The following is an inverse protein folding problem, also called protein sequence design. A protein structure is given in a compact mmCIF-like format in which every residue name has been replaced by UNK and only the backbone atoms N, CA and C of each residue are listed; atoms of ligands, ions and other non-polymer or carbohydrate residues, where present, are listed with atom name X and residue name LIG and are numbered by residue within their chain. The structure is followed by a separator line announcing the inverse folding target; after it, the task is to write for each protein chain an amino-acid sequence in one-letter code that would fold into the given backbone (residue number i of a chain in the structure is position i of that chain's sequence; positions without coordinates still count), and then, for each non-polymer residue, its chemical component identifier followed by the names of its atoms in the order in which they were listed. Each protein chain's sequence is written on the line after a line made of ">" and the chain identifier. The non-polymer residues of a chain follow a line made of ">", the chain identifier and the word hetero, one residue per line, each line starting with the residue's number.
data_IF_405619050343
#
_entry.id   IF_405619050343
#
_cell.length_a   1.000
_cell.length_b   1.000
_cell.length_c   1.000
_cell.angle_alpha   90.00
_cell.angle_beta   90.00
_cell.angle_gamma   90.00
#
_symmetry.space_group_name_H-M   'P 1'
#
loop_
_entity.id
_entity.type
_entity.pdbx_description
1 polymer ?
#
# COMPACT_ATOMS: atom_id res chain seq x y z
N UNK A 1 4.64 14.30 24.54
CA UNK A 1 4.20 12.98 24.29
C UNK A 1 5.49 12.29 23.70
N UNK A 2 6.57 11.01 23.89
CA UNK A 2 7.60 9.99 23.10
C UNK A 2 7.21 10.08 21.51
N UNK A 3 8.21 10.26 20.69
CA UNK A 3 7.97 10.45 18.97
C UNK A 3 7.39 8.73 18.73
N UNK A 4 7.53 7.33 19.93
CA UNK A 4 6.91 6.06 19.58
C UNK A 4 5.38 6.35 19.64
N UNK A 5 5.05 7.21 20.69
CA UNK A 5 3.91 7.31 21.44
C UNK A 5 2.59 7.77 20.61
N UNK A 6 3.39 9.07 19.80
CA UNK A 6 2.79 9.79 18.96
C UNK A 6 2.53 8.62 17.51
N UNK A 7 3.45 7.93 17.44
CA UNK A 7 3.52 6.84 15.82
C UNK A 7 2.48 5.62 16.31
N UNK A 8 2.16 5.46 17.50
CA UNK A 8 1.08 4.56 18.53
C UNK A 8 -0.58 5.15 18.67
N UNK A 9 -0.41 6.03 18.70
CA UNK A 9 -1.76 7.27 18.58
C UNK A 9 -1.96 7.45 17.30
N UNK A 10 -1.31 7.98 15.92
CA UNK A 10 -1.74 7.39 14.85
C UNK A 10 -2.25 6.78 14.28
N UNK A 11 -1.24 5.45 14.34
CA UNK A 11 -2.12 4.22 13.81
C UNK A 11 -3.28 3.67 14.19
N UNK A 12 -3.74 3.87 15.37
CA UNK A 12 -4.89 3.53 16.34
C UNK A 12 -6.05 4.52 15.52
N UNK A 13 -5.94 5.88 15.82
CA UNK A 13 -6.80 6.59 14.93
C UNK A 13 -7.13 6.22 13.41
N UNK A 14 -6.04 5.54 12.90
CA UNK A 14 -6.24 5.51 11.56
C UNK A 14 -7.40 3.87 11.39
N UNK A 15 -7.79 3.49 12.70
CA UNK A 15 -8.65 1.91 12.48
C UNK A 15 -8.30 1.22 11.52
N UNK A 16 -7.23 0.86 10.75
CA UNK A 16 -6.73 -0.02 10.48
C UNK A 16 -6.25 -1.62 10.59
N UNK A 17 -7.12 -2.71 10.19
CA UNK A 17 -6.56 -4.26 10.55
C UNK A 17 -5.35 -4.44 9.83
N UNK A 18 -4.40 -3.39 9.46
CA UNK A 18 -3.25 -3.91 9.07
C UNK A 18 -2.47 -4.48 10.56
N UNK A 19 -2.60 -3.35 11.72
CA UNK A 19 -1.70 -4.08 12.81
C UNK A 19 -2.02 -5.48 13.44
N UNK A 20 -3.28 -5.88 12.97
CA UNK A 20 -3.81 -7.29 13.79
C UNK A 20 -2.94 -8.51 13.40
N UNK A 21 -2.25 -8.54 12.58
CA UNK A 21 -1.36 -9.40 11.79
C UNK A 21 -0.12 -9.56 12.43
N UNK A 22 0.75 -8.24 12.93
CA UNK A 22 1.84 -8.11 13.84
C UNK A 22 2.28 -8.20 15.12
N UNK A 23 1.08 -8.74 15.87
CA UNK A 23 0.80 -9.44 17.33
C UNK A 23 1.80 -10.27 17.67
N UNK A 24 2.02 -11.11 16.48
CA UNK A 24 3.55 -12.87 16.62
C UNK A 24 4.60 -11.76 16.51
N UNK A 25 5.05 -10.53 16.25
CA UNK A 25 6.21 -10.19 16.25
C UNK A 25 6.78 -9.46 17.29
N UNK A 26 7.94 -9.18 17.61
CA UNK A 26 8.97 -8.82 18.74
C UNK A 26 8.28 -7.50 18.44
N UNK A 27 8.71 -6.77 19.92
CA UNK A 27 8.55 -5.33 20.29
C UNK A 27 8.56 -4.09 19.56
N UNK A 28 10.02 -4.66 19.17
CA UNK A 28 11.00 -4.32 18.25
C UNK A 28 10.81 -4.50 16.65
N UNK A 29 10.45 -4.99 15.95
CA UNK A 29 9.82 -5.27 14.99
C UNK A 29 8.57 -4.76 15.10
N UNK A 30 7.50 -5.10 15.92
CA UNK A 30 6.30 -4.04 15.81
C UNK A 30 6.20 -2.95 15.59
N UNK A 31 7.06 -1.62 16.84
CA UNK A 31 7.55 -0.74 16.90
C UNK A 31 7.99 0.02 15.92
N UNK A 32 9.13 -0.92 14.91
CA UNK A 32 9.71 -0.25 13.60
C UNK A 32 8.23 -0.11 12.69
N UNK A 33 7.53 -1.00 12.24
CA UNK A 33 6.18 -1.14 11.62
C UNK A 33 5.14 0.07 11.89
N UNK A 34 5.03 0.51 13.13
CA UNK A 34 4.56 1.39 13.45
C UNK A 34 4.71 2.41 13.12
N UNK A 35 5.96 2.73 13.39
CA UNK A 35 6.77 3.64 13.06
C UNK A 35 6.41 3.76 11.33
N UNK A 36 6.94 2.92 10.30
CA UNK A 36 6.65 2.80 8.96
C UNK A 36 5.23 3.40 8.59
N UNK A 37 4.11 2.70 9.38
CA UNK A 37 2.92 2.92 8.91
C UNK A 37 2.55 4.60 9.33
N UNK A 38 2.96 4.99 10.26
CA UNK A 38 2.76 6.36 10.47
C UNK A 38 3.41 7.07 10.08
N UNK A 39 4.54 7.09 9.58
CA UNK A 39 5.09 7.97 8.16
C UNK A 39 4.60 7.75 7.00
N UNK A 40 3.96 6.66 6.39
CA UNK A 40 2.99 6.76 5.51
C UNK A 40 1.71 7.27 5.43
N UNK A 41 1.12 7.18 6.96
CA UNK A 41 -0.30 7.88 7.15
C UNK A 41 -0.53 9.12 7.37
N UNK A 42 1.12 10.22 7.49
CA UNK A 42 0.83 11.34 7.46
C UNK A 42 0.96 11.83 6.02
N UNK A 43 1.66 11.39 4.99
CA UNK A 43 1.68 11.70 3.89
C UNK A 43 0.49 11.51 3.05
N UNK A 44 -0.34 10.33 3.69
CA UNK A 44 -1.51 10.66 2.96
C UNK A 44 -2.03 11.95 3.55
N UNK A 45 -2.16 11.78 4.72
CA UNK A 45 -2.83 12.98 5.14
C UNK A 45 -2.78 14.16 4.40
N UNK A 46 -1.16 14.46 3.97
CA UNK A 46 -0.87 15.56 3.33
C UNK A 46 -1.87 15.78 2.24
N UNK A 47 -1.54 14.99 1.03
CA UNK A 47 -2.18 14.73 -0.34
C UNK A 47 -3.97 14.56 0.38
N UNK A 48 -4.18 14.00 0.88
CA UNK A 48 -5.97 13.88 1.14
C UNK A 48 -6.40 15.05 1.85
N UNK A 49 -5.96 15.33 2.80
CA UNK A 49 -5.98 16.79 4.27
C UNK A 49 -5.97 17.57 3.62
N UNK A 50 -5.32 17.89 2.51
CA UNK A 50 -4.56 19.58 2.08
C UNK A 50 -5.89 19.85 0.61
N UNK A 51 -6.56 20.73 0.86
CA UNK A 51 -7.33 21.94 -0.63
C UNK A 51 -6.53 22.50 -1.30
N UNK A 52 -5.64 23.06 -0.94
CA UNK A 52 -4.87 23.52 -1.85
C UNK A 52 -3.44 22.93 -1.99
N UNK A 53 -3.31 22.34 -3.16
CA UNK A 53 -1.89 22.09 -3.82
C UNK A 53 -0.58 22.47 -3.48
N UNK A 54 -0.51 24.07 -3.67
CA UNK A 54 0.64 24.50 -3.36
C UNK A 54 1.12 24.10 -1.71
N UNK A 55 -0.05 24.56 -0.99
CA UNK A 55 0.15 23.54 0.70
C UNK A 55 0.78 22.61 0.52
N UNK A 56 0.45 21.30 0.10
CA UNK A 56 0.25 20.23 -0.29
C UNK A 56 1.64 20.15 -0.56
N UNK A 57 2.38 20.94 -1.74
CA UNK A 57 3.52 20.77 -2.04
C UNK A 57 4.71 21.38 -0.93
N UNK A 58 4.70 22.40 -0.90
CA UNK A 58 5.05 22.96 0.66
C UNK A 58 5.48 22.13 1.71
N UNK A 59 4.28 21.04 2.08
CA UNK A 59 4.71 20.15 3.38
C UNK A 59 5.26 18.96 2.75
N UNK A 60 5.45 18.53 1.46
CA UNK A 60 6.28 17.19 1.07
C UNK A 60 7.68 17.68 0.72
N UNK A 61 7.85 18.99 0.37
CA UNK A 61 9.05 19.55 0.49
C UNK A 61 9.78 19.71 1.85
N UNK A 62 8.76 20.20 2.65
CA UNK A 62 9.27 20.32 3.99
C UNK A 62 9.53 18.45 5.16
N UNK A 63 8.57 17.67 4.76
CA UNK A 63 8.96 16.59 5.04
C UNK A 63 10.40 16.21 4.14
N UNK A 64 10.48 16.14 3.01
CA UNK A 64 11.96 15.54 2.05
C UNK A 64 13.12 16.00 3.13
N UNK A 65 13.11 17.15 3.22
CA UNK A 65 13.99 18.53 4.44
C UNK A 65 14.28 18.14 5.76
N UNK A 66 12.93 17.61 6.60
CA UNK A 66 13.03 16.71 7.92
C UNK A 66 13.43 15.74 7.83
N UNK A 67 13.37 14.65 6.68
CA UNK A 67 13.99 13.54 6.46
C UNK A 67 15.59 13.28 6.55
N UNK A 68 16.14 14.49 5.75
CA UNK A 68 17.02 15.02 5.29
C UNK A 68 17.63 14.35 6.71
N UNK A 69 17.41 15.39 7.70
CA UNK A 69 18.05 15.26 8.99
C UNK A 69 18.19 13.89 10.05
N UNK A 70 16.99 13.10 9.19
CA UNK A 70 17.37 11.60 10.34
C UNK A 70 18.64 10.80 9.44
N UNK A 71 18.74 11.38 8.25
CA UNK A 71 19.84 10.79 7.56
C UNK A 71 21.38 10.77 7.68
N UNK A 72 21.30 12.62 8.22
CA UNK A 72 22.43 13.57 8.38
C UNK A 72 23.10 13.09 9.71
N UNK A 73 22.16 12.10 10.68
CA UNK A 73 22.32 12.20 12.17
C UNK A 73 21.96 13.56 12.78
N UNK A 74 21.36 14.76 12.23
CA UNK A 74 20.35 15.68 12.79
C UNK A 74 19.50 15.17 13.57
N UNK A 75 18.54 16.46 14.70
CA UNK A 75 17.41 16.36 15.42
C UNK A 75 16.61 16.27 14.12
N UNK A 76 15.41 15.94 13.98
CA UNK A 76 14.35 15.89 13.20
C UNK A 76 13.08 16.74 13.84
N UNK A 77 12.54 17.53 13.41
CA UNK A 77 11.15 18.18 13.82
C UNK A 77 10.22 17.07 14.10
N UNK A 78 9.41 16.66 13.20
CA UNK A 78 8.58 15.91 13.15
C UNK A 78 9.02 14.78 14.14
N UNK A 79 7.83 14.15 14.99
CA UNK A 79 8.12 12.38 16.10
C UNK A 79 7.84 11.43 14.76
N UNK A 80 7.82 11.68 14.15
CA UNK A 80 7.69 10.52 13.04
C UNK A 80 8.92 10.06 12.44
N UNK A 81 9.89 11.63 12.34
CA UNK A 81 10.67 11.27 11.90
C UNK A 81 12.21 10.87 13.16
N UNK A 82 11.86 11.53 14.05
CA UNK A 82 12.37 11.03 15.12
C UNK A 82 12.14 9.90 15.62
N UNK A 83 11.02 9.32 15.54
CA UNK A 83 10.65 7.53 15.79
C UNK A 83 11.68 6.71 14.76
N UNK A 84 11.86 7.64 13.59
CA UNK A 84 12.64 6.87 12.69
C UNK A 84 13.88 6.97 12.55
N UNK A 85 14.73 7.43 13.26
CA UNK A 85 15.88 7.75 13.43
C UNK A 85 16.31 6.71 14.42
N UNK A 86 15.46 6.44 15.66
CA UNK A 86 15.64 5.81 16.75
C UNK A 86 15.62 4.43 16.37
N UNK A 87 14.41 4.03 15.26
CA UNK A 87 14.68 2.41 14.61
C UNK A 87 15.58 2.23 13.93
N UNK A 88 16.52 3.23 12.86
CA UNK A 88 17.32 2.93 11.94
C UNK A 88 18.28 2.68 12.42
N UNK A 89 18.73 2.33 13.71
CA UNK A 89 20.05 1.75 14.74
C UNK A 89 19.92 0.52 14.43
N UNK A 90 18.98 -0.23 14.18
CA UNK A 90 18.48 -1.61 14.57
C UNK A 90 18.14 -1.99 13.28
N UNK A 91 17.76 -1.11 12.07
CA UNK A 91 17.31 -1.78 10.93
C UNK A 91 17.67 -1.59 9.94
N UNK A 92 18.23 -1.90 8.56
CA UNK A 92 18.31 -1.30 7.58
C UNK A 92 17.82 -0.63 6.61
N UNK A 93 17.13 0.47 6.97
CA UNK A 93 16.11 1.23 6.30
C UNK A 93 17.04 2.32 5.57
N UNK A 94 17.18 2.55 3.90
CA UNK A 94 17.59 3.11 3.06
C UNK A 94 17.02 4.48 2.73
N UNK A 95 17.77 5.48 2.60
CA UNK A 95 16.76 6.88 2.17
C UNK A 95 16.15 7.21 1.46
N UNK A 96 16.43 6.15 0.13
CA UNK A 96 15.96 6.29 -1.16
C UNK A 96 14.98 6.14 -0.89
N UNK A 97 14.37 4.86 -0.61
CA UNK A 97 13.39 4.17 -0.24
C UNK A 97 12.20 5.04 0.22
N UNK A 98 12.48 6.15 1.75
CA UNK A 98 11.47 6.81 1.98
C UNK A 98 11.07 8.32 1.10
N UNK A 99 12.44 8.55 0.72
CA UNK A 99 11.88 9.60 -0.90
C UNK A 99 11.33 8.86 -1.65
N UNK A 100 11.13 7.97 -2.24
CA UNK A 100 10.47 7.46 -3.15
C UNK A 100 8.82 7.04 -2.66
N UNK A 101 8.70 7.18 -1.38
CA UNK A 101 7.10 7.45 -0.55
C UNK A 101 7.18 8.61 -0.94
N UNK A 102 7.92 9.38 -0.60
CA UNK A 102 7.52 11.14 -0.79
C UNK A 102 7.16 11.22 -2.36
N UNK A 103 7.87 10.68 -2.95
CA UNK A 103 7.58 10.87 -4.42
C UNK A 103 6.62 10.05 -5.25
N UNK A 104 5.73 9.35 -4.60
CA UNK A 104 4.75 8.87 -4.44
C UNK A 104 3.36 9.67 -4.45
N UNK A 105 4.17 10.04 -3.37
CA UNK A 105 3.02 11.44 -2.70
C UNK A 105 2.99 12.64 -3.80
N UNK A 106 3.70 12.87 -4.10
CA UNK A 106 4.02 13.70 -5.52
C UNK A 106 3.19 13.79 -6.77
N UNK A 107 3.23 11.96 -6.82
CA UNK A 107 2.69 11.97 -8.16
C UNK A 107 0.92 12.54 -7.59
N UNK A 108 0.49 11.80 -7.08
CA UNK A 108 -0.93 12.14 -6.25
C UNK A 108 -1.42 13.77 -6.36
N UNK A 109 -0.69 14.55 -6.25
CA UNK A 109 -0.91 15.84 -6.27
C UNK A 109 -0.51 16.09 -7.58
N UNK A 110 0.35 15.87 -8.42
CA UNK A 110 0.70 16.57 -10.07
C UNK A 110 -0.33 15.52 -10.73
N UNK A 111 -0.54 14.56 -10.85
CA UNK A 111 -1.57 13.78 -11.76
C UNK A 111 -3.12 12.66 -11.25
N UNK A 112 -3.99 13.16 -11.46
CA UNK A 112 -5.23 12.56 -11.47
C UNK A 112 -5.87 11.54 -12.27
N UNK A 113 -4.29 11.35 -13.30
CA UNK A 113 -4.80 10.23 -14.30
C UNK A 113 -3.55 9.39 -14.78
N UNK A 114 -3.55 8.80 -14.94
CA UNK A 114 -2.01 7.65 -15.59
C UNK A 114 -2.42 7.13 -17.08
N UNK A 115 -1.79 7.24 -18.01
CA UNK A 115 -1.48 6.89 -19.20
C UNK A 115 -2.12 5.88 -19.77
N UNK A 116 -0.62 5.15 -19.11
CA UNK A 116 -0.57 3.59 -18.94
C UNK A 116 -0.44 3.04 -17.92
N UNK A 117 0.01 1.26 -18.25
CA UNK A 117 -0.02 0.59 -17.03
C UNK A 117 1.23 0.80 -15.81
N UNK A 118 2.03 1.24 -17.41
CA UNK A 118 3.30 1.50 -16.38
C UNK A 118 3.67 2.33 -15.57
N UNK A 119 3.31 3.45 -16.41
CA UNK A 119 3.05 4.56 -15.21
C UNK A 119 2.40 4.28 -14.08
N UNK A 120 1.38 3.97 -14.16
CA UNK A 120 0.37 3.47 -12.92
C UNK A 120 1.55 2.46 -11.85
N UNK A 121 1.94 1.30 -12.65
CA UNK A 121 3.29 0.17 -11.90
C UNK A 121 4.06 1.51 -11.27
N UNK A 122 4.53 2.56 -11.84
CA UNK A 122 5.77 3.15 -11.10
C UNK A 122 4.90 3.90 -10.18
N UNK A 123 4.02 4.56 -10.12
CA UNK A 123 3.40 4.97 -9.08
C UNK A 123 3.10 3.70 -7.91
N UNK A 124 2.37 2.80 -8.11
CA UNK A 124 2.07 1.31 -7.03
C UNK A 124 3.60 0.99 -6.73
N UNK A 125 4.47 0.93 -7.39
CA UNK A 125 5.64 0.56 -6.66
C UNK A 125 6.78 1.52 -5.73
N UNK A 126 6.65 2.97 -5.87
CA UNK A 126 6.65 3.98 -5.29
C UNK A 126 5.92 4.36 -3.15
N UNK A 127 4.39 4.04 -3.46
CA UNK A 127 3.37 3.72 -2.87
C UNK A 127 3.25 2.60 -2.16
N UNK A 128 3.42 1.62 -2.70
CA UNK A 128 3.22 0.05 -1.70
C UNK A 128 4.39 -0.89 -2.31
N UNK A 129 5.01 -0.85 -2.71
CA UNK A 129 6.26 -1.64 -3.35
C UNK A 129 7.52 -1.44 -2.75
N UNK A 130 7.76 -0.26 -2.19
CA UNK A 130 8.73 0.29 -1.30
C UNK A 130 8.37 0.15 0.22
N UNK A 131 7.07 0.14 0.12
CA UNK A 131 6.54 -0.27 1.57
C UNK A 131 6.97 -1.48 2.15
N UNK A 132 6.51 -2.59 0.53
CA UNK A 132 6.77 -3.90 1.08
C UNK A 132 8.20 -4.57 1.24
N UNK A 133 9.05 -3.83 0.69
CA UNK A 133 10.53 -3.40 0.72
C UNK A 133 11.37 -3.36 2.26
N UNK A 134 10.63 -2.09 2.24
CA UNK A 134 10.88 -1.80 4.19
C UNK A 134 10.14 -2.54 5.00
N UNK A 135 9.02 -3.51 5.08
CA UNK A 135 8.62 -4.29 5.82
C UNK A 135 9.69 -5.54 5.99
N UNK A 136 9.82 -5.75 4.98
CA UNK A 136 10.88 -7.03 4.64
C UNK A 136 11.75 -6.71 4.85
N UNK A 137 12.81 -5.61 5.34
CA UNK A 137 13.79 -5.51 5.85
C UNK A 137 13.68 -5.37 7.58
N UNK A 138 13.05 -4.72 7.90
CA UNK A 138 12.45 -5.09 9.20
C UNK A 138 11.81 -6.02 9.53
N UNK A 139 11.18 -7.18 8.90
CA UNK A 139 11.00 -8.78 9.42
C UNK A 139 12.39 -9.28 9.09
N UNK A 140 13.09 -9.08 8.75
CA UNK A 140 14.78 -9.68 8.14
C UNK A 140 14.49 -11.02 6.95
N UNK A 141 15.46 -11.01 6.46
CA UNK A 141 15.76 -12.02 5.07
C UNK A 141 17.07 -12.26 5.18
N UNK A 142 17.44 -13.69 4.57
CA UNK A 142 18.60 -14.03 3.90
C UNK A 142 19.22 -14.07 2.34
N UNK A 143 18.09 -13.64 1.54
CA UNK A 143 18.53 -14.21 -0.22
C UNK A 143 17.64 -12.56 -0.04
N UNK A 144 18.29 -11.65 -1.03
CA UNK A 144 18.22 -10.48 -1.40
C UNK A 144 16.94 -10.60 -2.27
N UNK A 145 16.52 -11.38 -3.11
CA UNK A 145 15.55 -11.69 -3.69
C UNK A 145 14.32 -11.52 -3.22
N UNK A 146 14.16 -11.85 -2.00
CA UNK A 146 13.20 -11.51 -0.88
C UNK A 146 12.23 -10.05 -1.16
N UNK A 147 13.52 -9.27 -1.57
CA UNK A 147 12.65 -7.72 -1.59
C UNK A 147 12.16 -7.98 -3.12
N UNK A 148 12.68 -8.31 -4.48
CA UNK A 148 11.80 -8.44 -5.05
C UNK A 148 10.41 -8.86 -5.40
N UNK A 149 10.38 -10.11 -4.26
CA UNK A 149 8.89 -10.50 -4.17
C UNK A 149 8.10 -9.43 -3.13
N UNK A 150 9.06 -8.70 -2.29
CA UNK A 150 8.15 -8.04 -1.51
C UNK A 150 7.62 -6.73 -2.63
N UNK A 151 8.51 -6.11 -3.24
CA UNK A 151 7.78 -5.07 -4.49
C UNK A 151 6.67 -5.31 -4.67
N UNK A 152 6.76 -7.00 -5.61
CA UNK A 152 5.73 -7.46 -6.63
C UNK A 152 4.22 -7.53 -5.50
N UNK A 153 4.99 -7.98 -4.37
CA UNK A 153 3.67 -8.29 -3.30
C UNK A 153 2.83 -7.12 -2.97
N UNK A 154 3.89 -6.08 -2.79
CA UNK A 154 3.07 -4.68 -2.41
C UNK A 154 2.44 -4.02 -3.70
N UNK A 155 2.98 -4.28 -5.53
CA UNK A 155 2.07 -4.38 -6.44
C UNK A 155 0.78 -4.82 -6.09
N UNK A 156 0.64 -6.18 -6.24
CA UNK A 156 -0.67 -6.98 -6.03
C UNK A 156 -1.41 -6.11 -4.98
N UNK A 157 -0.92 -5.49 -3.72
CA UNK A 157 -1.92 -5.29 -2.71
C UNK A 157 -2.25 -3.56 -2.86
N UNK A 158 -1.51 -3.07 -3.57
CA UNK A 158 -2.46 -2.05 -4.17
C UNK A 158 -3.23 -2.52 -5.09
N UNK A 159 -2.68 -2.87 -6.34
CA UNK A 159 -3.81 -3.02 -7.15
C UNK A 159 -5.12 -3.63 -7.13
N UNK A 160 -5.71 -4.37 -5.58
CA UNK A 160 -6.61 -4.35 -5.21
C UNK A 160 -7.22 -3.36 -4.40
N UNK A 161 -6.14 -2.52 -3.99
CA UNK A 161 -6.76 -0.88 -3.36
C UNK A 161 -7.47 -0.36 -4.66
N UNK A 162 -6.91 -0.15 -5.42
CA UNK A 162 -7.01 0.31 -6.66
C UNK A 162 -8.47 0.05 -7.91
N UNK A 163 -8.41 -1.06 -7.59
CA UNK A 163 -10.03 -2.24 -7.82
C UNK A 163 -10.64 -1.83 -6.65
N UNK A 164 -10.60 -1.88 -5.77
CA UNK A 164 -11.73 -2.09 -4.52
C UNK A 164 -12.47 -0.25 -4.34
N UNK A 165 -11.31 0.66 -4.67
CA UNK A 165 -11.63 1.57 -3.86
C UNK A 165 -12.06 2.92 -5.35
N UNK A 166 -12.25 2.39 -6.75
CA UNK A 166 -12.53 2.84 -8.03
C UNK A 166 -13.53 4.32 -7.69
N UNK A 167 -14.96 3.64 -7.54
CA UNK A 167 -15.87 4.28 -6.71
C UNK A 167 -15.59 5.54 -5.90
N UNK A 168 -14.95 4.88 -4.74
CA UNK A 168 -14.64 6.27 -3.80
C UNK A 168 -14.03 7.23 -4.40
N UNK A 169 -12.45 7.12 -5.20
CA UNK A 169 -11.93 7.58 -6.05
C UNK A 169 -12.20 8.66 -6.84
N UNK A 170 -13.11 8.01 -8.07
CA UNK A 170 -13.94 9.03 -8.30
C UNK A 170 -14.89 9.94 -7.95
N UNK A 171 -15.20 9.91 -7.08
CA UNK A 171 -16.01 10.77 -5.99
C UNK A 171 -15.02 12.00 -5.71
N UNK A 172 -13.48 11.90 -5.71
CA UNK A 172 -12.53 12.67 -5.44
C UNK A 172 -12.43 13.13 -6.82
N UNK A 173 -12.84 13.09 -7.25
CA UNK A 173 -12.06 13.01 -9.03
C UNK A 173 -10.86 12.55 -9.30
N UNK A 174 -10.43 11.02 -8.71
CA UNK A 174 -9.28 10.49 -9.27
C UNK A 174 -9.55 9.56 -10.19
N UNK A 175 -8.97 8.72 -10.95
CA UNK A 175 -8.91 7.83 -11.87
C UNK A 175 -7.73 7.22 -11.91
N UNK A 176 -7.12 6.27 -11.66
CA UNK A 176 -6.41 5.20 -11.66
C UNK A 176 -6.12 4.10 -12.86
N UNK A 177 -7.09 3.87 -13.16
CA UNK A 177 -7.26 2.76 -13.80
C UNK A 177 -6.35 3.42 -15.42
N UNK A 178 -5.45 2.74 -15.96
CA UNK A 178 -4.85 3.48 -17.16
C UNK A 178 -5.86 3.55 -18.01
N UNK A 179 -5.77 4.87 -18.74
CA UNK A 179 -6.64 5.70 -19.80
C UNK A 179 -6.51 4.85 -21.03
N UNK A 180 -5.09 4.05 -21.53
CA UNK A 180 -4.85 2.87 -22.62
C UNK A 180 -5.76 2.08 -22.68
N UNK A 181 -6.16 1.58 -21.10
CA UNK A 181 -7.21 0.11 -21.14
C UNK A 181 -8.49 0.43 -20.97
N UNK A 182 -8.80 2.24 -20.81
CA UNK A 182 -9.85 2.53 -20.34
C UNK A 182 -10.75 2.67 -21.76
N UNK A 183 -10.01 2.68 -23.03
CA UNK A 183 -9.88 3.33 -24.34
C UNK A 183 -9.85 1.88 -24.94
N UNK A 184 -9.20 0.79 -24.72
CA UNK A 184 -9.08 -0.69 -25.43
C UNK A 184 -10.40 -0.88 -24.49
N UNK A 185 -11.06 -0.87 -23.80
CA UNK A 185 -12.59 -1.79 -23.33
C UNK A 185 -13.61 -0.61 -23.68
N UNK A 186 -13.41 0.92 -24.35
CA UNK A 186 -14.71 1.92 -24.63
C UNK A 186 -15.32 2.18 -23.36
N UNK A 187 -14.30 2.30 -22.30
CA UNK A 187 -15.11 2.68 -21.29
C UNK A 187 -14.89 4.40 -20.92
N UNK A 188 -15.32 5.24 -21.34
CA UNK A 188 -15.36 6.79 -21.13
C UNK A 188 -15.21 7.07 -19.69
N UNK A 189 -14.29 8.01 -19.43
CA UNK A 189 -14.18 8.62 -17.67
C UNK A 189 -15.50 9.03 -17.09
N UNK A 190 -16.25 10.00 -18.01
CA UNK A 190 -17.88 10.08 -17.55
C UNK A 190 -18.29 8.82 -16.90
N UNK A 191 -18.40 7.44 -17.56
CA UNK A 191 -18.84 6.19 -17.27
C UNK A 191 -18.55 5.84 -15.86
N UNK A 192 -17.03 6.27 -15.23
CA UNK A 192 -16.55 6.00 -13.68
C UNK A 192 -17.09 7.51 -12.83
N UNK A 193 -17.03 8.45 -13.27
CA UNK A 193 -17.18 9.51 -12.76
C UNK A 193 -18.49 10.01 -12.15
N UNK A 194 -19.74 9.18 -12.97
CA UNK A 194 -20.74 9.62 -12.53
C UNK A 194 -21.66 7.89 -12.05
N UNK A 195 -20.37 6.98 -11.38
CA UNK A 195 -20.59 5.67 -10.67
C UNK A 195 -21.92 5.04 -11.37
N UNK A 196 -21.27 4.90 -12.84
CA UNK A 196 -22.71 3.89 -13.69
C UNK A 196 -22.18 2.89 -14.41
N UNK A 197 -22.19 1.53 -13.58
CA UNK A 197 -21.78 0.33 -14.31
C UNK A 197 -22.36 0.00 -15.82
N UNK A 198 -21.21 -0.09 -16.74
CA UNK A 198 -21.84 -0.87 -17.98
C UNK A 198 -21.13 -1.91 -18.05
N UNK A 199 -20.94 -2.57 -18.87
CA UNK A 199 -21.05 -4.15 -19.46
C UNK A 199 -19.59 -3.71 -20.08
N UNK A 200 -18.99 -2.88 -20.68
CA UNK A 200 -17.66 -2.34 -21.11
C UNK A 200 -16.56 -2.41 -19.81
N UNK A 201 -17.44 -1.37 -19.04
CA UNK A 201 -16.70 -1.20 -17.31
C UNK A 201 -16.73 -2.39 -16.74
N UNK A 202 -17.29 -3.38 -17.04
CA UNK A 202 -17.27 -5.03 -16.06
C UNK A 202 -16.91 -5.82 -16.43
N UNK A 203 -15.83 -5.24 -17.76
CA UNK A 203 -14.91 -6.38 -18.53
C UNK A 203 -13.31 -5.95 -18.43
N UNK A 204 -13.54 -4.45 -18.32
CA UNK A 204 -12.60 -4.09 -17.92
C UNK A 204 -12.11 -4.25 -16.43
N UNK A 205 -12.78 -4.01 -15.51
CA UNK A 205 -12.21 -4.37 -14.18
C UNK A 205 -12.28 -5.77 -14.14
N UNK A 206 -13.00 -6.69 -14.51
CA UNK A 206 -12.61 -8.31 -14.91
C UNK A 206 -11.36 -8.70 -15.27
N UNK A 207 -10.76 -7.77 -16.06
CA UNK A 207 -9.25 -7.56 -16.55
C UNK A 207 -8.24 -7.20 -15.43
N UNK A 208 -8.59 -6.32 -14.51
CA UNK A 208 -8.08 -5.51 -13.69
C UNK A 208 -7.60 -6.76 -12.27
N UNK A 209 -9.08 -7.45 -12.29
CA UNK A 209 -9.11 -8.66 -11.03
C UNK A 209 -8.10 -9.66 -11.80
N UNK A 210 -7.98 -9.81 -12.51
CA UNK A 210 -6.84 -11.30 -14.15
C UNK A 210 -5.89 -10.73 -13.53
N UNK A 211 -5.27 -9.17 -13.63
CA UNK A 211 -4.19 -8.92 -13.54
C UNK A 211 -3.50 -9.23 -12.12
N UNK A 212 -4.43 -8.60 -11.05
CA UNK A 212 -3.92 -8.45 -9.97
C UNK A 212 -3.82 -10.17 -9.49
N UNK A 213 -4.47 -10.86 -9.46
CA UNK A 213 -4.47 -12.16 -9.56
C UNK A 213 -2.76 -13.02 -9.49
N UNK A 214 -2.28 -12.49 -11.28
CA UNK A 214 -1.65 -12.95 -12.01
C UNK A 214 -0.14 -12.19 -10.89
N UNK A 215 -0.11 -11.22 -10.43
CA UNK A 215 1.20 -10.61 -9.80
C UNK A 215 0.99 -10.68 -8.18
N UNK A 216 -0.39 -11.34 -7.72
CA UNK A 216 0.09 -12.37 -6.85
C UNK A 216 0.72 -13.51 -6.81
N UNK A 217 -0.05 -14.80 -7.68
CA UNK A 217 0.98 -15.53 -7.90
C UNK A 217 2.71 -15.50 -8.39
N UNK A 218 2.86 -14.35 -9.36
CA UNK A 218 4.00 -14.36 -9.72
C UNK A 218 4.97 -13.92 -8.50
N UNK A 219 4.38 -12.50 -7.46
CA UNK A 219 5.58 -12.41 -6.41
C UNK A 219 5.25 -13.77 -5.57
N UNK A 220 4.50 -14.88 -5.36
CA UNK A 220 4.46 -15.80 -4.33
C UNK A 220 5.90 -16.71 -5.06
N UNK A 221 6.08 -16.76 -6.17
CA UNK A 221 6.94 -17.54 -6.62
C UNK A 221 8.45 -16.67 -6.58
N UNK A 222 8.16 -15.17 -6.50
CA UNK A 222 9.51 -15.17 -5.99
C UNK A 222 10.37 -15.09 -4.91
N UNK A 223 9.29 -15.18 -3.67
CA UNK A 223 9.13 -15.86 -2.40
C UNK A 223 10.45 -17.01 -2.18
N UNK A 224 12.03 -16.29 -1.87
CA UNK A 224 13.03 -17.61 -1.35
C UNK A 224 12.44 -18.41 -0.19
N UNK A 225 12.52 -20.09 -0.14
CA UNK A 225 12.14 -20.55 0.63
C UNK A 225 12.80 -20.58 1.80
N UNK A 226 13.82 -20.21 1.94
CA UNK A 226 14.68 -20.17 3.31
C UNK A 226 13.78 -18.92 3.98
N UNK A 227 12.89 -17.76 3.52
CA UNK A 227 12.81 -16.65 3.87
C UNK A 227 10.86 -16.14 4.13
N UNK A 228 10.63 -17.77 3.80
CA UNK A 228 8.95 -18.27 4.08
C UNK A 228 8.41 -17.98 5.65
N UNK A 229 9.19 -17.76 6.25
CA UNK A 229 9.62 -17.90 7.90
C UNK A 229 9.11 -16.73 8.40
N UNK A 230 10.87 -15.61 7.82
CA UNK A 230 10.76 -14.55 8.30
C UNK A 230 10.02 -13.43 7.93
N UNK A 231 8.98 -13.84 6.17
CA UNK A 231 8.00 -13.33 5.73
C UNK A 231 7.04 -13.49 5.90
N UNK A 232 6.59 -14.34 7.00
CA UNK A 232 5.20 -15.32 7.10
C UNK A 232 3.85 -13.95 7.31
N UNK A 233 4.03 -12.64 7.88
CA UNK A 233 3.22 -11.69 8.36
C UNK A 233 2.86 -11.16 6.98
N UNK A 234 3.66 -11.05 5.77
CA UNK A 234 3.27 -10.46 4.64
C UNK A 234 2.62 -11.35 3.98
N UNK A 235 3.40 -12.42 4.02
CA UNK A 235 1.91 -13.90 3.64
C UNK A 235 0.60 -13.15 3.87
N UNK A 236 0.68 -13.04 5.23
CA UNK A 236 -1.06 -13.25 5.93
C UNK A 236 -1.42 -11.79 5.29
N UNK A 237 -1.12 -10.82 4.97
CA UNK A 237 -1.55 -9.49 4.73
C UNK A 237 -1.61 -9.97 3.11
N UNK A 238 -0.92 -10.49 2.09
CA UNK A 238 -1.74 -11.41 0.83
C UNK A 238 -2.20 -11.88 0.79
N UNK A 239 -2.79 -13.03 1.76
CA UNK A 239 -3.75 -13.66 2.11
C UNK A 239 -5.47 -13.14 1.99
N UNK A 240 -5.07 -11.50 2.99
CA UNK A 240 -6.58 -11.28 3.33
C UNK A 240 -6.84 -9.88 2.21
N UNK A 241 -5.96 -9.76 1.48
CA UNK A 241 -6.38 -8.68 -0.03
C UNK A 241 -6.30 -9.86 -0.79
N UNK A 242 -5.99 -11.29 -1.16
CA UNK A 242 -6.50 -12.12 -2.21
C UNK A 242 -7.56 -12.42 -2.00
N UNK A 243 -8.08 -12.75 -1.35
CA UNK A 243 -9.29 -12.69 -0.28
C UNK A 243 -10.53 -11.69 -0.60
N UNK A 244 -10.13 -10.29 -0.37
CA UNK A 244 -11.08 -9.10 -0.34
C UNK A 244 -11.51 -9.59 -2.29
N UNK A 245 -9.88 -9.68 -2.97
CA UNK A 245 -9.97 -9.28 -4.66
C UNK A 245 -10.87 -10.76 -4.82
N UNK A 246 -10.93 -11.85 -4.47
CA UNK A 246 -11.43 -12.73 -4.85
C UNK A 246 -13.06 -12.56 -4.32
N UNK A 247 -13.64 -11.93 -3.20
CA UNK A 247 -14.68 -11.22 -2.71
C UNK A 247 -15.37 -10.14 -3.99
N UNK A 248 -14.52 -9.45 -4.10
CA UNK A 248 -15.16 -8.54 -5.27
C UNK A 248 -15.77 -8.91 -6.93
N UNK A 249 -14.53 -9.79 -7.21
CA UNK A 249 -14.88 -10.49 -8.05
C UNK A 249 -16.19 -11.94 -8.15
N UNK A 250 -16.47 -12.42 -6.66
CA UNK A 250 -17.81 -13.04 -6.86
C UNK A 250 -18.98 -11.86 -6.62
N UNK A 251 -18.74 -11.42 -6.09
CA UNK A 251 -19.88 -10.04 -6.00
C UNK A 251 -20.27 -9.23 -7.25
N UNK A 252 -19.37 -9.28 -8.03
CA UNK A 252 -19.27 -8.61 -9.47
C UNK A 252 -18.66 -7.79 -9.34
N UNK A 253 -17.06 -7.28 -9.77
CA UNK A 253 -16.84 -6.14 -9.93
C UNK A 253 -16.63 -5.03 -10.08
N UNK A 254 -17.68 -4.66 -11.39
CA UNK A 254 -18.65 -3.47 -11.32
C UNK A 254 -18.67 -2.98 -10.55
N UNK A 255 -19.50 -3.65 -9.67
CA UNK A 255 -20.10 -3.47 -8.35
C UNK A 255 -19.65 -1.71 -7.47
N UNK A 256 -18.17 -2.29 -7.37
CA UNK A 256 -17.08 -1.27 -6.67
C UNK A 256 -17.31 0.21 -6.85
N UNK A 257 -17.99 0.55 -8.38
CA UNK A 257 -18.49 1.86 -8.11
C UNK A 257 -19.69 2.32 -7.51
N UNK A 258 -20.21 1.62 -6.74
CA UNK A 258 -21.66 1.82 -6.01
C UNK A 258 -21.08 1.54 -4.90
N UNK A 259 -20.41 0.40 -4.69
CA UNK A 259 -20.38 0.42 -2.76
C UNK A 259 -18.81 -0.40 -2.57
N UNK A 260 -18.50 -0.02 -1.11
CA UNK A 260 -17.30 -0.49 -1.52
C UNK A 260 -17.34 -1.93 -0.64
N UNK A 261 -16.60 -3.31 -0.76
CA UNK A 261 -16.78 -4.42 -0.79
C UNK A 261 -15.17 -4.51 0.65
N UNK A 262 -15.91 -5.21 1.39
CA UNK A 262 -14.76 -5.11 2.64
C UNK A 262 -14.67 -6.73 3.07
N UNK A 263 -13.44 -7.08 3.78
CA UNK A 263 -13.67 -8.70 4.44
C UNK A 263 -14.27 -8.07 6.38
N UNK A 264 -15.33 -8.90 6.27
CA UNK A 264 -15.26 -8.67 8.16
C UNK A 264 -14.43 -9.48 8.99
N UNK A 265 -14.44 -8.52 10.11
CA UNK A 265 -13.18 -8.48 10.93
C UNK A 265 -12.68 -10.22 11.95
N UNK A 266 -14.13 -11.02 11.96
CA UNK A 266 -13.33 -12.34 12.25
C UNK A 266 -12.91 -13.20 10.67
N UNK A 267 -13.54 -12.86 9.53
CA UNK A 267 -12.98 -13.69 8.60
C UNK A 267 -11.40 -13.33 8.55
N UNK A 268 -11.20 -11.96 8.26
CA UNK A 268 -9.57 -11.43 8.66
C UNK A 268 -8.71 -12.50 9.82
N UNK A 269 -9.63 -12.86 10.76
CA UNK A 269 -8.90 -13.63 12.03
C UNK A 269 -8.54 -14.84 11.69
N UNK A 270 -9.68 -15.48 11.17
CA UNK A 270 -9.39 -16.85 10.31
C UNK A 270 -8.45 -16.97 9.05
N UNK A 271 -8.39 -15.93 7.97
CA UNK A 271 -7.74 -15.98 7.03
C UNK A 271 -6.20 -16.08 7.37
N UNK A 272 -5.66 -15.24 8.24
CA UNK A 272 -4.52 -14.75 8.95
C UNK A 272 -4.24 -16.22 9.83
N UNK A 273 -4.81 -17.17 10.91
CA UNK A 273 -4.93 -18.41 11.63
C UNK A 273 -4.42 -18.91 9.99
N UNK A 274 -5.37 -19.60 9.30
CA UNK A 274 -4.95 -20.27 8.29
C UNK A 274 -3.73 -20.33 7.20
N UNK A 275 -3.28 -18.92 7.14
CA UNK A 275 -2.36 -18.41 6.60
C UNK A 275 -0.78 -19.09 7.34
N UNK A 276 -1.43 -18.76 8.77
CA UNK A 276 -0.23 -18.92 9.30
C UNK A 276 0.01 -20.55 9.61
N UNK A 277 -0.54 -21.27 9.35
CA UNK A 277 -0.72 -22.14 9.79
C UNK A 277 -0.38 -23.70 8.49
N UNK A 278 -0.92 -23.02 7.43
CA UNK A 278 -0.54 -24.05 5.89
C UNK A 278 -0.11 -23.01 5.05
N UNK A 279 0.59 -21.69 5.39
CA UNK A 279 1.02 -20.35 4.37
C UNK A 279 -0.23 -20.07 3.62
N UNK A 280 0.49 -19.05 2.36
CA UNK A 280 -0.30 -18.39 1.64
C UNK A 280 -0.28 -19.26 0.11
N UNK A 281 -1.88 -19.06 -0.32
CA UNK A 281 -1.75 -20.10 -1.71
C UNK A 281 -2.81 -19.22 -2.33
N UNK A 282 -2.25 -18.06 -3.57
CA UNK A 282 -3.36 -17.39 -4.82
C UNK A 282 -3.74 -18.39 -5.19
#
# INVERSE_FOLDING_TARGET
>A
MLALDYCHQKVAESHSSFLSGFRFLSVEKRNAITVLYAFCRELDDVVDGCTDPNVAQITLNWWRSDLEKVFNNEMPEHPVHQALKDIRENFDLPKNEFEALIDGMQMDLEQARYGSFDELKLYCHRVAGVVGRLIARILGFSNPKTLEYADKMGLALQLTNIIRDVGEDARQGRIYLPIEEMQKFDVPANVIMQCKPTDNFAKLMQFQVNRARETYREAKLLLPAEDKKSQKVGLIMAAIYYALLNEIDRDGAQNVLTYKIAIPSPRKKRIALKTWLFGFKP
#
